data_IF_885683767415
#
_entry.id   IF_885683767415
#
_cell.length_a   1.000
_cell.length_b   1.000
_cell.length_c   1.000
_cell.angle_alpha   90.00
_cell.angle_beta   90.00
_cell.angle_gamma   90.00
#
_symmetry.space_group_name_H-M   'P 1'
#
loop_
_entity.id
_entity.type
_entity.pdbx_description
1 polymer ?
#
# COMPACT_ATOMS: atom_id res chain seq x y z
N UNK A 1 -6.44 -21.22 4.05
CA UNK A 1 -5.26 -20.94 3.27
C UNK A 1 -4.90 -21.29 2.05
N UNK A 2 -5.53 -19.77 1.62
CA UNK A 2 -5.29 -19.44 0.09
C UNK A 2 -4.63 -18.34 -0.55
N UNK A 3 -3.67 -19.18 -0.79
CA UNK A 3 -2.72 -18.37 -2.46
C UNK A 3 -1.45 -18.01 -2.13
N UNK A 4 -0.37 -18.34 -1.28
CA UNK A 4 0.76 -17.43 -1.66
C UNK A 4 1.03 -17.89 -3.01
N UNK A 5 0.79 -18.37 -3.75
CA UNK A 5 0.98 -18.49 -5.29
C UNK A 5 0.36 -17.72 -5.84
N UNK A 6 -0.56 -17.13 -5.40
CA UNK A 6 -1.93 -15.98 -6.59
C UNK A 6 -0.82 -14.70 -6.46
N UNK A 7 -0.33 -14.23 -4.98
CA UNK A 7 0.76 -13.11 -5.16
C UNK A 7 1.86 -13.32 -6.41
N UNK A 8 2.35 -14.21 -6.40
CA UNK A 8 3.32 -13.93 -6.91
C UNK A 8 3.24 -14.05 -8.29
N UNK A 9 1.48 -14.26 -9.02
CA UNK A 9 1.47 -14.67 -10.32
C UNK A 9 1.04 -13.10 -10.56
N UNK A 10 0.52 -12.31 -9.70
CA UNK A 10 0.16 -10.56 -9.25
C UNK A 10 0.91 -9.89 -9.82
N UNK A 11 2.03 -9.88 -8.43
CA UNK A 11 3.38 -8.86 -8.58
C UNK A 11 4.01 -9.47 -9.85
N UNK A 12 4.15 -10.48 -10.90
CA UNK A 12 4.68 -10.95 -12.39
C UNK A 12 3.87 -10.42 -13.03
N UNK A 13 2.55 -9.98 -13.21
CA UNK A 13 1.58 -9.66 -14.12
C UNK A 13 1.64 -8.50 -14.10
N UNK A 14 1.58 -7.41 -13.01
CA UNK A 14 2.16 -6.50 -12.74
C UNK A 14 3.33 -5.30 -13.31
N UNK A 15 4.53 -6.17 -12.88
CA UNK A 15 5.71 -6.13 -13.43
C UNK A 15 5.39 -6.28 -15.23
N UNK A 16 4.99 -7.10 -15.62
CA UNK A 16 5.31 -7.60 -16.97
C UNK A 16 4.19 -6.50 -17.67
N UNK A 17 3.03 -6.13 -17.11
CA UNK A 17 2.52 -5.17 -17.71
C UNK A 17 2.80 -3.80 -17.70
N UNK A 18 3.60 -3.44 -16.91
CA UNK A 18 4.23 -2.44 -16.52
C UNK A 18 5.47 -1.84 -17.67
N UNK A 19 6.63 -3.33 -17.26
CA UNK A 19 7.37 -3.34 -18.41
C UNK A 19 7.27 -2.98 -20.04
N UNK A 20 5.45 -3.71 -20.15
CA UNK A 20 5.14 -4.10 -21.47
C UNK A 20 5.01 -2.45 -22.50
N UNK A 21 4.04 -1.87 -21.07
CA UNK A 21 3.94 -0.10 -21.38
C UNK A 21 5.06 0.48 -21.82
N UNK A 22 5.77 0.39 -20.89
CA UNK A 22 6.68 1.44 -20.84
C UNK A 22 7.64 0.90 -22.23
N UNK A 23 7.83 -0.01 -22.46
CA UNK A 23 8.42 -0.72 -23.77
C UNK A 23 7.68 -0.44 -24.83
N UNK A 24 6.55 -0.08 -24.79
CA UNK A 24 5.46 0.16 -25.84
C UNK A 24 5.82 1.71 -26.43
N UNK A 25 5.83 2.45 -25.02
CA UNK A 25 6.18 4.06 -24.76
C UNK A 25 7.26 4.55 -25.65
N UNK A 26 8.32 3.80 -25.17
CA UNK A 26 9.77 3.52 -26.35
C UNK A 26 9.77 3.60 -27.36
N UNK A 27 8.89 2.60 -27.65
CA UNK A 27 8.95 1.93 -29.44
C UNK A 27 7.85 3.31 -30.12
N UNK A 28 7.05 3.71 -30.00
CA UNK A 28 5.86 4.59 -29.89
C UNK A 28 7.05 6.45 -29.59
N UNK A 29 7.85 6.71 -29.10
CA UNK A 29 8.75 7.40 -29.24
C UNK A 29 9.49 7.65 -29.77
N UNK A 30 10.31 6.44 -30.29
CA UNK A 30 11.40 6.60 -31.02
C UNK A 30 10.63 6.70 -32.82
N UNK A 31 9.62 5.75 -32.84
CA UNK A 31 8.81 6.03 -34.25
C UNK A 31 8.85 7.56 -34.49
N UNK A 32 8.02 8.14 -33.29
CA UNK A 32 7.51 9.75 -33.76
C UNK A 32 9.26 10.54 -33.89
N UNK A 33 9.91 9.76 -33.94
CA UNK A 33 11.59 10.63 -34.08
C UNK A 33 12.22 10.45 -35.49
N UNK A 34 11.88 8.70 -35.82
CA UNK A 34 11.97 8.85 -37.20
C UNK A 34 11.28 9.33 -38.14
N UNK A 35 10.14 9.24 -38.20
CA UNK A 35 8.49 9.82 -38.73
C UNK A 35 8.94 11.00 -38.70
N UNK A 36 9.47 12.08 -38.05
CA UNK A 36 9.94 13.62 -37.90
C UNK A 36 10.86 13.64 -38.81
N UNK A 37 12.23 12.80 -38.60
CA UNK A 37 13.19 12.80 -39.19
C UNK A 37 13.00 12.68 -40.75
N UNK A 38 11.88 11.47 -41.08
CA UNK A 38 12.04 11.53 -42.26
C UNK A 38 10.70 12.10 -42.88
N UNK A 39 9.87 13.21 -42.45
CA UNK A 39 9.15 14.70 -42.64
C UNK A 39 10.32 15.98 -43.18
N UNK A 40 11.09 16.00 -42.65
CA UNK A 40 12.26 17.13 -42.23
C UNK A 40 13.13 16.67 -43.43
N UNK A 41 13.79 15.14 -43.59
CA UNK A 41 14.48 15.12 -44.98
C UNK A 41 13.57 15.20 -46.33
N UNK A 42 12.41 14.76 -46.17
CA UNK A 42 11.49 14.76 -47.08
C UNK A 42 10.79 16.14 -47.90
N UNK A 43 11.19 17.14 -46.94
CA UNK A 43 11.15 18.40 -47.49
C UNK A 43 12.00 18.94 -48.31
N UNK A 44 13.21 18.44 -47.55
CA UNK A 44 14.67 19.09 -48.32
C UNK A 44 14.72 18.82 -49.89
N UNK A 45 14.47 18.13 -50.71
CA UNK A 45 14.50 17.54 -51.85
C UNK A 45 14.02 18.49 -52.65
N UNK A 46 14.57 19.05 -53.67
CA UNK A 46 13.89 19.95 -54.38
C UNK A 46 13.19 19.42 -55.78
N UNK A 47 12.59 19.99 -56.43
CA UNK A 47 11.66 19.70 -57.12
C UNK A 47 12.38 19.82 -59.12
N UNK A 48 13.84 20.16 -59.00
CA UNK A 48 14.38 20.37 -60.36
C UNK A 48 16.17 20.18 -60.36
N UNK A 49 16.43 19.14 -61.25
CA UNK A 49 17.72 18.24 -61.70
C UNK A 49 18.81 19.37 -61.15
N UNK A 50 18.44 20.90 -61.35
CA UNK A 50 19.90 21.81 -61.13
C UNK A 50 20.28 22.29 -59.70
N UNK A 51 18.80 22.73 -58.83
CA UNK A 51 19.26 22.69 -57.46
C UNK A 51 19.64 21.40 -56.68
N UNK A 52 18.87 19.94 -57.03
CA UNK A 52 19.49 18.81 -56.95
C UNK A 52 20.80 18.44 -56.24
N UNK A 53 21.74 19.14 -57.86
CA UNK A 53 23.08 18.72 -57.37
C UNK A 53 23.90 19.62 -56.68
N UNK A 54 23.39 21.31 -55.99
CA UNK A 54 24.05 21.69 -55.03
C UNK A 54 23.32 21.65 -53.80
N UNK A 55 22.16 21.43 -53.93
CA UNK A 55 21.51 20.70 -52.39
C UNK A 55 22.44 19.76 -51.93
N UNK A 56 22.81 18.49 -53.20
CA UNK A 56 23.53 17.05 -52.82
C UNK A 56 24.55 17.43 -51.75
N UNK A 57 25.47 18.39 -52.39
CA UNK A 57 26.77 18.64 -51.26
C UNK A 57 26.28 19.51 -50.49
N UNK A 58 25.70 20.53 -49.93
CA UNK A 58 25.18 21.37 -48.51
C UNK A 58 24.29 20.04 -47.66
N UNK A 59 23.64 19.06 -48.10
CA UNK A 59 23.07 18.23 -47.89
C UNK A 59 24.13 17.10 -47.34
N UNK A 60 25.03 17.06 -47.30
CA UNK A 60 26.34 16.21 -47.45
C UNK A 60 27.01 16.81 -45.72
N UNK A 61 27.18 17.88 -45.64
CA UNK A 61 27.46 18.73 -44.87
C UNK A 61 26.31 19.07 -43.37
N UNK A 62 25.53 19.50 -43.65
CA UNK A 62 23.85 19.22 -42.58
C UNK A 62 23.31 18.39 -42.16
N UNK A 63 23.47 17.00 -43.00
CA UNK A 63 22.69 15.74 -42.80
C UNK A 63 23.42 14.91 -42.08
N UNK A 64 24.60 15.10 -41.98
CA UNK A 64 25.80 14.47 -41.42
C UNK A 64 25.35 14.52 -39.41
N UNK A 65 25.50 15.83 -39.35
CA UNK A 65 25.48 16.84 -37.50
C UNK A 65 23.75 16.31 -37.20
N UNK A 66 22.49 16.12 -38.39
CA UNK A 66 21.37 15.74 -38.10
C UNK A 66 21.22 14.20 -37.68
N UNK A 67 21.74 13.58 -38.37
CA UNK A 67 21.83 12.06 -38.07
C UNK A 67 22.65 11.56 -37.10
N UNK A 68 23.35 12.35 -36.59
CA UNK A 68 24.54 12.28 -34.91
C UNK A 68 23.04 13.09 -33.94
N UNK A 69 22.60 13.86 -34.49
CA UNK A 69 22.11 14.44 -33.40
C UNK A 69 21.09 14.00 -32.59
N UNK A 70 20.19 13.26 -34.13
CA UNK A 70 18.54 12.18 -34.22
C UNK A 70 19.00 11.36 -33.42
N UNK A 71 20.17 10.29 -34.11
CA UNK A 71 20.67 8.91 -33.53
C UNK A 71 21.19 8.99 -31.59
N UNK A 72 21.65 10.15 -31.32
CA UNK A 72 22.23 11.02 -30.37
C UNK A 72 21.30 10.73 -29.28
N UNK A 73 19.96 11.51 -29.39
CA UNK A 73 18.75 11.55 -28.95
C UNK A 73 18.41 10.20 -28.89
N UNK A 74 18.06 9.43 -30.00
CA UNK A 74 17.38 8.22 -29.16
C UNK A 74 17.96 7.09 -28.45
N UNK A 75 19.08 7.40 -28.50
CA UNK A 75 20.20 6.52 -27.67
C UNK A 75 19.83 7.48 -26.24
N UNK A 76 19.85 8.33 -25.92
CA UNK A 76 19.62 9.08 -24.39
C UNK A 76 18.23 8.66 -24.21
N UNK A 77 17.37 8.42 -25.09
CA UNK A 77 15.70 8.19 -24.22
C UNK A 77 16.02 6.50 -23.94
N UNK A 78 16.13 6.03 -24.76
CA UNK A 78 16.84 4.72 -25.30
C UNK A 78 17.06 4.60 -23.79
N UNK A 79 18.41 5.23 -23.33
CA UNK A 79 19.10 4.40 -21.73
C UNK A 79 18.08 5.51 -20.70
N UNK A 80 17.94 6.34 -20.72
CA UNK A 80 16.40 6.84 -19.63
C UNK A 80 15.53 5.60 -19.37
N UNK A 81 14.81 5.60 -20.52
CA UNK A 81 13.78 4.85 -20.37
C UNK A 81 14.54 3.19 -19.89
N UNK A 82 15.33 2.74 -20.16
CA UNK A 82 15.76 1.60 -19.60
C UNK A 82 16.31 1.52 -17.99
N UNK A 83 16.94 2.96 -17.92
CA UNK A 83 17.17 3.16 -16.41
C UNK A 83 15.63 3.19 -15.74
N UNK A 84 14.31 3.66 -15.72
CA UNK A 84 13.15 3.82 -15.58
C UNK A 84 12.84 2.44 -14.98
N UNK A 85 13.17 2.33 -16.09
CA UNK A 85 12.09 0.52 -16.24
C UNK A 85 12.84 -0.23 -15.01
N UNK A 86 14.59 -0.42 -14.49
CA UNK A 86 15.31 -1.12 -13.74
C UNK A 86 15.07 -0.34 -12.51
N UNK A 87 14.85 0.90 -12.47
CA UNK A 87 14.26 1.61 -11.17
C UNK A 87 12.87 1.37 -10.55
N UNK A 88 12.37 1.37 -11.83
CA UNK A 88 10.43 0.75 -11.26
C UNK A 88 10.44 -0.67 -10.90
N UNK A 89 11.04 -1.86 -11.24
CA UNK A 89 11.37 -3.16 -11.08
C UNK A 89 12.07 -3.13 -9.84
N UNK A 90 13.28 -2.57 -9.41
CA UNK A 90 13.53 -2.62 -8.35
C UNK A 90 13.06 -2.12 -7.06
N UNK A 91 12.32 -0.86 -7.41
CA UNK A 91 11.15 -0.28 -6.18
C UNK A 91 10.00 -1.52 -5.84
N UNK A 92 9.17 -2.07 -6.76
CA UNK A 92 7.91 -2.66 -7.05
C UNK A 92 8.43 -4.03 -6.22
N UNK A 93 10.01 -4.35 -6.54
CA UNK A 93 10.06 -5.91 -5.58
C UNK A 93 10.33 -5.30 -3.99
N UNK A 94 11.06 -4.32 -3.95
CA UNK A 94 11.36 -3.52 -2.30
C UNK A 94 10.14 -3.34 -1.26
N UNK A 95 8.27 -2.72 -2.38
CA UNK A 95 7.42 -2.65 -1.51
C UNK A 95 6.40 -3.70 -1.12
N UNK A 96 6.57 -4.33 -2.52
CA UNK A 96 5.38 -5.58 -2.56
C UNK A 96 5.64 -6.69 -1.59
N UNK A 97 6.72 -6.98 -0.88
CA UNK A 97 6.96 -7.74 0.22
C UNK A 97 6.20 -6.98 1.58
N UNK A 98 6.70 -6.23 1.79
CA UNK A 98 6.15 -5.20 3.22
C UNK A 98 4.85 -5.29 3.52
N UNK A 99 4.01 -4.91 2.31
CA UNK A 99 2.75 -4.52 1.78
C UNK A 99 2.32 -6.20 2.05
N UNK A 100 2.74 -6.86 1.45
CA UNK A 100 1.97 -8.81 1.29
C UNK A 100 2.28 -9.13 2.92
N UNK A 101 3.21 -8.73 3.88
CA UNK A 101 3.34 -9.22 5.19
C UNK A 101 2.29 -8.27 6.39
N UNK A 102 2.12 -6.85 5.76
CA UNK A 102 0.85 -6.03 6.27
C UNK A 102 -0.55 -6.47 5.98
N UNK A 103 -0.50 -6.87 4.99
CA UNK A 103 -2.02 -7.27 4.95
C UNK A 103 -1.99 -8.86 5.36
N UNK A 104 -1.58 -9.69 5.58
CA UNK A 104 -1.43 -10.97 6.62
C UNK A 104 -1.46 -10.55 7.74
N UNK A 105 -0.42 -9.40 8.20
CA UNK A 105 -0.61 -9.02 9.54
C UNK A 105 -2.26 -8.74 9.87
N UNK A 106 -2.89 -7.81 9.11
CA UNK A 106 -4.24 -7.06 9.05
C UNK A 106 -5.36 -8.64 9.47
N UNK A 107 -4.88 -9.60 8.73
CA UNK A 107 -5.85 -10.68 8.67
C UNK A 107 -5.94 -11.48 9.80
N UNK A 108 -4.50 -11.27 11.18
CA UNK A 108 -4.25 -12.38 11.79
C UNK A 108 -5.03 -10.97 13.03
N UNK A 109 -5.03 -10.10 13.02
CA UNK A 109 -5.84 -8.89 14.04
C UNK A 109 -7.07 -9.12 13.60
N UNK A 110 -7.64 -9.03 12.82
CA UNK A 110 -9.06 -9.20 12.29
C UNK A 110 -9.49 -10.57 12.64
N UNK A 111 -8.83 -11.65 12.87
CA UNK A 111 -9.08 -12.98 13.63
C UNK A 111 -9.18 -12.80 15.28
N UNK A 112 -8.71 -11.25 16.09
CA UNK A 112 -8.74 -11.61 16.87
C UNK A 112 -7.38 -11.61 18.13
N UNK A 113 -6.41 -11.90 16.85
CA UNK A 113 -4.94 -11.65 17.40
C UNK A 113 -4.15 -11.14 17.82
N UNK A 114 -4.48 -10.12 18.90
CA UNK A 114 -4.03 -8.46 19.48
C UNK A 114 -2.27 -8.91 19.67
N UNK A 115 -1.74 -9.98 19.56
CA UNK A 115 -0.39 -10.21 20.30
C UNK A 115 0.77 -9.89 19.12
N UNK A 116 0.37 -9.64 17.95
CA UNK A 116 1.39 -10.04 16.83
C UNK A 116 1.89 -8.19 16.62
N UNK A 117 3.11 -8.10 16.87
CA UNK A 117 3.98 -6.78 16.34
C UNK A 117 4.25 -6.74 15.16
N UNK A 118 3.90 -5.87 14.27
CA UNK A 118 4.18 -5.24 12.92
C UNK A 118 5.54 -4.99 12.52
N UNK A 119 6.59 -5.12 11.95
CA UNK A 119 7.61 -4.82 12.06
C UNK A 119 8.37 -4.81 10.39
N UNK A 120 8.81 -3.59 9.89
CA UNK A 120 9.61 -3.22 8.61
C UNK A 120 11.18 -3.42 9.61
N UNK A 121 11.84 -3.14 7.74
CA UNK A 121 13.48 -3.44 8.24
C UNK A 121 13.63 -1.72 8.06
N UNK A 122 14.67 -1.03 8.86
CA UNK A 122 14.64 0.40 8.89
C UNK A 122 15.05 1.34 7.51
N UNK A 123 15.05 0.65 6.58
CA UNK A 123 15.06 1.27 5.43
C UNK A 123 13.78 1.01 4.47
N UNK A 124 13.01 0.93 5.00
CA UNK A 124 11.76 0.59 4.42
C UNK A 124 10.71 1.67 4.33
N UNK A 125 10.01 1.90 3.59
CA UNK A 125 8.99 3.46 3.21
C UNK A 125 8.06 3.46 3.86
N UNK A 126 7.56 2.13 4.54
CA UNK A 126 6.38 1.50 4.98
C UNK A 126 6.45 1.77 6.43
N UNK A 127 7.97 1.78 7.42
CA UNK A 127 8.21 1.84 8.40
C UNK A 127 6.71 2.60 9.38
N UNK A 128 6.67 3.60 9.26
CA UNK A 128 5.96 4.49 9.41
C UNK A 128 4.44 3.54 9.53
N UNK A 129 3.70 3.35 8.62
CA UNK A 129 2.58 2.96 8.19
C UNK A 129 2.53 0.90 9.42
N UNK A 130 3.60 0.38 9.76
CA UNK A 130 4.01 -0.85 10.41
C UNK A 130 3.48 0.21 12.35
N UNK A 131 4.15 1.53 12.44
CA UNK A 131 3.83 2.09 14.04
C UNK A 131 2.41 2.44 14.36
N UNK A 132 2.38 2.97 12.76
CA UNK A 132 0.60 3.31 13.00
C UNK A 132 -0.76 2.13 13.19
N UNK A 133 -0.14 0.83 12.33
CA UNK A 133 -0.53 -0.14 13.20
C UNK A 133 -0.25 -0.81 13.97
N UNK A 134 1.15 -1.05 14.88
CA UNK A 134 0.84 -1.14 15.74
C UNK A 134 -0.01 -0.56 16.81
N UNK A 135 0.01 0.94 17.10
CA UNK A 135 -0.85 1.75 17.70
C UNK A 135 -2.37 1.36 17.28
N UNK A 136 -2.96 1.42 16.70
CA UNK A 136 -4.30 0.98 16.40
C UNK A 136 -4.08 -0.56 17.32
N UNK A 137 -3.27 -1.31 16.96
CA UNK A 137 -3.52 -2.51 17.65
C UNK A 137 -3.17 -2.47 19.42
N UNK A 138 -2.33 -1.62 19.57
CA UNK A 138 -2.06 -1.15 20.78
C UNK A 138 -3.75 -1.15 21.91
N UNK A 139 -4.16 0.18 20.67
CA UNK A 139 -5.70 0.88 21.34
C UNK A 139 -6.67 -0.06 21.52
N UNK A 140 -7.10 -1.17 20.54
CA UNK A 140 -7.84 -2.18 20.06
C UNK A 140 -7.74 -3.30 21.82
N UNK A 141 -6.14 -3.50 21.93
CA UNK A 141 -6.13 -4.34 22.90
C UNK A 141 -6.24 -3.95 24.67
N UNK A 142 -5.76 -2.42 24.21
CA UNK A 142 -6.43 -1.63 25.60
C UNK A 142 -7.78 -1.69 25.93
N UNK A 143 -8.72 -1.50 25.32
CA UNK A 143 -10.10 -1.45 24.91
C UNK A 143 -10.48 -2.39 25.37
N UNK A 144 -9.92 -4.25 24.99
CA UNK A 144 -10.66 -5.09 24.99
C UNK A 144 -9.95 -5.71 26.38
N UNK A 145 -8.79 -5.40 26.87
CA UNK A 145 -8.64 -6.00 28.39
C UNK A 145 -9.87 -4.56 29.36
N UNK A 146 -9.59 -3.42 29.21
CA UNK A 146 -10.46 -2.72 29.86
C UNK A 146 -12.02 -3.08 30.10
N UNK A 147 -12.70 -4.03 28.92
CA UNK A 147 -13.73 -4.51 28.96
C UNK A 147 -14.40 -6.22 29.40
N UNK A 148 -12.78 -6.69 29.42
CA UNK A 148 -12.88 -7.86 30.19
C UNK A 148 -12.58 -7.64 31.76
N UNK A 149 -11.98 -6.76 32.21
CA UNK A 149 -11.51 -6.64 33.64
C UNK A 149 -12.88 -6.12 34.19
N UNK A 150 -13.78 -5.17 33.32
CA UNK A 150 -15.30 -4.55 33.89
C UNK A 150 -16.39 -6.21 33.94
N UNK A 151 -16.40 -7.12 32.61
CA UNK A 151 -17.25 -8.11 33.01
C UNK A 151 -16.43 -9.01 34.07
N UNK A 152 -15.23 -9.27 34.14
CA UNK A 152 -14.41 -10.29 35.64
C UNK A 152 -14.94 -9.40 36.86
N UNK A 153 -15.61 -7.98 37.35
CA UNK A 153 -15.73 -7.46 38.36
C UNK A 153 -17.32 -7.79 37.82
N UNK A 154 -18.36 -7.83 37.17
CA UNK A 154 -19.48 -8.18 37.03
C UNK A 154 -20.05 -9.47 37.76
N UNK A 155 -18.92 -10.65 36.94
CA UNK A 155 -19.21 -12.16 37.43
C UNK A 155 -19.03 -12.12 38.66
N UNK A 156 -17.77 -11.82 39.32
CA UNK A 156 -17.57 -11.40 40.92
C UNK A 156 -18.72 -11.50 41.84
N UNK A 157 -19.29 -9.97 41.06
CA UNK A 157 -20.59 -9.29 41.93
C UNK A 157 -21.69 -10.30 41.31
N UNK A 158 -21.68 -10.77 40.42
CA UNK A 158 -23.09 -11.76 40.29
C UNK A 158 -22.44 -13.23 40.82
N UNK A 159 -21.74 -13.74 41.28
CA UNK A 159 -21.27 -14.80 42.47
C UNK A 159 -21.24 -14.92 43.69
N UNK A 160 -21.40 -13.74 44.08
CA UNK A 160 -21.25 -12.72 45.37
C UNK A 160 -23.02 -12.92 45.92
N UNK A 161 -23.81 -12.49 44.44
CA UNK A 161 -25.30 -12.21 44.95
C UNK A 161 -25.54 -13.75 44.74
N UNK A 162 -25.28 -14.48 44.32
CA UNK A 162 -25.76 -16.16 43.90
C UNK A 162 -25.62 -17.03 45.38
N UNK A 163 -24.41 -16.50 45.90
CA UNK A 163 -23.73 -16.91 46.97
C UNK A 163 -24.97 -16.68 48.18
N UNK A 164 -25.37 -15.52 48.62
CA UNK A 164 -26.52 -14.58 49.32
C UNK A 164 -27.65 -14.71 49.38
N UNK A 165 -28.33 -14.88 47.64
CA UNK A 165 -29.41 -15.65 47.72
C UNK A 165 -29.43 -17.02 48.35
N UNK A 166 -28.93 -17.47 48.46
CA UNK A 166 -28.79 -19.59 49.61
C UNK A 166 -29.06 -19.28 50.79
N UNK A 167 -29.28 -18.09 51.25
CA UNK A 167 -29.31 -18.01 52.14
C UNK A 167 -30.18 -16.76 53.03
N UNK A 168 -30.50 -16.07 54.52
CA UNK A 168 -30.81 -14.53 54.81
C UNK A 168 -29.66 -13.64 54.49
N UNK A 169 -29.40 -12.88 53.13
CA UNK A 169 -28.47 -12.29 53.26
C UNK A 169 -28.49 -10.93 54.24
N UNK A 170 -27.16 -10.91 54.80
CA UNK A 170 -27.24 -9.51 55.59
C UNK A 170 -27.06 -8.12 54.23
N UNK A 171 -28.56 -7.11 55.04
CA UNK A 171 -28.31 -5.63 54.15
C UNK A 171 -26.96 -5.28 53.49
N UNK A 172 -25.87 -5.41 54.51
CA UNK A 172 -24.42 -5.01 53.75
C UNK A 172 -24.19 -5.31 53.15
N UNK A 173 -24.14 -6.98 52.90
CA UNK A 173 -23.27 -7.69 51.84
C UNK A 173 -24.36 -7.79 50.59
N UNK A 174 -25.35 -7.43 50.41
CA UNK A 174 -26.02 -7.32 49.38
C UNK A 174 -26.13 -6.19 48.96
N UNK A 175 -25.79 -4.83 49.50
CA UNK A 175 -25.40 -3.94 49.62
C UNK A 175 -24.10 -3.46 48.84
N UNK A 176 -23.11 -4.41 49.03
CA UNK A 176 -21.57 -4.34 48.55
C UNK A 176 -21.81 -4.85 47.19
N UNK A 177 -22.44 -5.97 46.87
CA UNK A 177 -22.53 -6.69 45.66
C UNK A 177 -23.05 -5.67 44.91
N UNK A 178 -24.41 -5.14 44.74
CA UNK A 178 -25.34 -4.35 44.21
C UNK A 178 -24.11 -2.94 43.45
N UNK A 179 -23.32 -2.77 44.60
CA UNK A 179 -22.64 -1.21 44.26
C UNK A 179 -21.35 -2.58 43.47
N UNK A 180 -20.66 -3.13 43.61
CA UNK A 180 -19.66 -3.60 42.87
C UNK A 180 -20.21 -4.05 41.47
N UNK A 181 -21.25 -4.47 41.47
CA UNK A 181 -21.89 -4.57 40.23
C UNK A 181 -22.23 -3.35 39.11
N UNK A 182 -22.54 -2.11 39.95
CA UNK A 182 -23.12 -1.15 39.47
C UNK A 182 -21.78 -0.03 38.85
N UNK A 183 -20.23 -0.29 39.65
CA UNK A 183 -18.89 0.12 39.18
C UNK A 183 -18.60 -1.11 37.96
N UNK A 184 -18.69 -2.32 37.51
CA UNK A 184 -18.81 -2.81 36.82
C UNK A 184 -19.37 -2.32 35.51
N UNK A 185 -20.85 -2.10 35.50
CA UNK A 185 -21.58 -1.47 34.80
C UNK A 185 -20.81 0.13 34.11
N UNK A 186 -20.22 0.70 34.89
CA UNK A 186 -19.95 1.87 34.75
C UNK A 186 -18.54 1.86 34.08
N UNK A 187 -17.62 1.13 34.56
CA UNK A 187 -16.21 0.81 33.85
C UNK A 187 -16.49 0.22 32.61
N UNK A 188 -17.48 -0.81 32.02
CA UNK A 188 -17.73 -0.97 30.78
C UNK A 188 -18.54 0.34 29.77
N UNK A 189 -18.75 1.23 30.39
CA UNK A 189 -19.87 1.78 29.86
C UNK A 189 -18.70 2.73 29.47
N UNK A 190 -17.68 3.31 30.05
CA UNK A 190 -16.46 4.33 30.00
C UNK A 190 -15.62 3.37 28.95
N UNK A 191 -15.35 2.30 29.28
CA UNK A 191 -14.74 1.33 28.06
C UNK A 191 -15.01 1.68 26.45
N UNK A 192 -16.52 1.15 26.27
CA UNK A 192 -17.32 1.67 25.37
C UNK A 192 -17.21 2.79 24.75
N UNK A 193 -17.13 4.18 25.58
CA UNK A 193 -17.68 5.13 25.19
C UNK A 193 -16.76 5.85 24.21
N UNK A 194 -15.20 5.12 24.15
CA UNK A 194 -14.28 5.36 23.25
C UNK A 194 -14.56 4.96 21.96
N UNK A 195 -15.07 3.77 21.76
CA UNK A 195 -15.83 3.05 20.33
C UNK A 195 -17.12 3.78 19.78
N UNK A 196 -17.01 4.21 18.66
CA UNK A 196 -18.03 4.92 17.53
C UNK A 196 -18.36 3.36 16.86
N UNK A 197 -19.41 3.23 17.36
CA UNK A 197 -20.24 2.15 16.70
C UNK A 197 -21.52 2.85 15.79
N UNK A 198 -21.61 2.04 14.65
CA UNK A 198 -22.73 2.85 13.65
C UNK A 198 -23.84 2.10 14.34
N UNK A 199 -24.82 2.83 14.71
CA UNK A 199 -26.63 2.47 14.86
C UNK A 199 -26.50 1.37 14.03
N UNK A 200 -26.84 0.33 14.46
CA UNK A 200 -27.62 -0.36 13.30
C UNK A 200 -29.42 0.34 12.94
N UNK A 201 -29.14 0.45 11.76
CA UNK A 201 -30.88 0.92 11.50
C UNK A 201 -31.92 0.14 11.67
N UNK A 202 -32.53 -0.04 12.56
CA UNK A 202 -33.61 -0.78 12.89
C UNK A 202 -34.48 -0.50 11.18
#
# INVERSE_FOLDING_TARGET
>A
MKNVTDTRLLQRAFNLRFGLKLCLFTLLGGGALVTLLWLSLARSVGDSYGEAIYSIYDLKLKVLPLIFASSYSILILALVTAAVAVISVLYSHRIAGPIFRLERNIEIIASGDLAIVTRFRSNDQLSVLADDLNSMVRSINHTTRSVKDALDRLGAAEDTLRELGKGEPDEKELRAAIEGAREGISELKKALSHIKMKEESA
#
